data_IF_529831359310
#
_entry.id   IF_529831359310
#
_cell.length_a   1.000
_cell.length_b   1.000
_cell.length_c   1.000
_cell.angle_alpha   90.00
_cell.angle_beta   90.00
_cell.angle_gamma   90.00
#
_symmetry.space_group_name_H-M   'P 1'
#
loop_
_entity.id
_entity.type
_entity.pdbx_description
1 polymer ?
#
# COMPACT_ATOMS: atom_id res chain seq x y z
N UNK A 1 25.03 -0.24 -7.56
CA UNK A 1 24.94 -0.96 -6.50
C UNK A 1 24.33 -2.03 -7.21
N UNK A 2 25.15 -3.05 -7.06
CA UNK A 2 24.31 -4.46 -7.32
C UNK A 2 23.77 -5.80 -6.66
N UNK A 3 22.72 -6.00 -7.29
CA UNK A 3 22.05 -7.41 -6.57
C UNK A 3 23.17 -8.25 -5.51
N UNK A 4 24.33 -8.22 -6.19
CA UNK A 4 25.55 -8.95 -5.18
C UNK A 4 25.58 -8.43 -3.99
N UNK A 5 25.52 -7.12 -4.02
CA UNK A 5 25.89 -6.65 -2.56
C UNK A 5 25.09 -6.88 -1.77
N UNK A 6 23.50 -6.66 -1.61
CA UNK A 6 22.63 -7.34 -1.11
C UNK A 6 22.64 -8.93 -0.88
N UNK A 7 22.65 -9.33 -1.66
CA UNK A 7 23.07 -11.17 -1.55
C UNK A 7 24.13 -11.59 -0.30
N UNK A 8 25.12 -10.49 -0.73
CA UNK A 8 26.16 -10.69 0.56
C UNK A 8 26.15 -10.14 1.90
N UNK A 9 25.10 -9.04 1.78
CA UNK A 9 24.57 -8.89 3.08
C UNK A 9 24.06 -9.73 3.84
N UNK A 10 22.96 -10.15 3.18
CA UNK A 10 22.25 -11.15 3.60
C UNK A 10 22.86 -12.69 3.76
N UNK A 11 23.79 -13.22 3.11
CA UNK A 11 24.55 -13.93 3.67
C UNK A 11 25.34 -13.86 5.25
N UNK A 12 25.81 -12.79 5.20
CA UNK A 12 26.96 -12.64 6.56
C UNK A 12 25.29 -11.91 7.59
N UNK A 13 24.63 -12.03 7.34
CA UNK A 13 23.58 -11.59 9.00
C UNK A 13 23.36 -12.56 9.28
N UNK A 14 23.24 -12.69 10.87
CA UNK A 14 22.83 -13.98 11.48
C UNK A 14 21.19 -13.67 12.31
N UNK A 15 21.33 -12.50 12.15
CA UNK A 15 19.98 -12.26 12.49
C UNK A 15 19.05 -10.69 11.64
N UNK A 16 18.04 -11.04 11.30
CA UNK A 16 17.48 -10.29 9.79
C UNK A 16 15.55 -9.38 9.96
N UNK A 17 15.83 -8.29 9.97
CA UNK A 17 14.45 -7.96 10.34
C UNK A 17 13.92 -7.37 9.06
N UNK A 18 12.58 -7.21 8.59
CA UNK A 18 11.86 -7.45 7.48
C UNK A 18 11.12 -6.29 8.13
N UNK A 19 10.59 -5.17 7.50
CA UNK A 19 10.09 -4.04 7.85
C UNK A 19 9.37 -3.21 6.35
N UNK A 20 7.87 -2.92 6.64
CA UNK A 20 7.78 -2.01 5.89
C UNK A 20 7.31 -0.63 6.27
N UNK A 21 6.15 -0.06 5.43
CA UNK A 21 5.45 1.15 6.12
C UNK A 21 4.33 0.93 6.88
N UNK A 22 3.98 1.82 7.94
CA UNK A 22 3.33 1.89 8.92
C UNK A 22 1.51 2.00 8.53
N UNK A 23 1.01 1.78 7.39
CA UNK A 23 0.19 1.43 6.75
C UNK A 23 -0.03 0.82 5.70
N UNK A 24 0.55 -0.85 6.13
CA UNK A 24 1.20 -1.71 4.82
C UNK A 24 -0.72 -1.88 4.63
N UNK A 25 -0.04 -1.99 2.87
CA UNK A 25 -0.80 -2.60 1.78
C UNK A 25 -0.73 -4.02 1.57
N UNK A 26 -1.53 -4.44 0.18
CA UNK A 26 -1.36 -5.70 0.07
C UNK A 26 0.10 -6.36 -0.83
N UNK A 27 0.87 -4.69 -0.97
CA UNK A 27 2.46 -4.81 -1.62
C UNK A 27 3.40 -4.80 -0.55
N UNK A 28 3.12 -4.24 0.40
CA UNK A 28 3.96 -3.98 1.36
C UNK A 28 4.22 -5.80 1.89
N UNK A 29 2.90 -6.23 2.69
CA UNK A 29 2.53 -7.41 3.16
C UNK A 29 2.97 -8.61 2.60
N UNK A 30 2.34 -8.26 1.15
CA UNK A 30 3.00 -9.71 0.25
C UNK A 30 4.12 -9.37 0.21
N UNK A 31 5.27 -8.81 -0.17
CA UNK A 31 6.76 -8.57 0.02
C UNK A 31 7.14 -8.50 0.97
N UNK A 32 6.65 -8.68 1.92
CA UNK A 32 7.18 -8.85 3.32
C UNK A 32 7.29 -10.59 3.55
N UNK A 33 6.46 -11.12 3.43
CA UNK A 33 6.38 -12.71 3.74
C UNK A 33 6.94 -13.37 2.24
N UNK A 34 6.82 -13.25 1.22
CA UNK A 34 7.61 -13.46 0.17
C UNK A 34 9.47 -13.39 -0.06
N UNK A 35 9.84 -12.70 1.12
CA UNK A 35 11.17 -12.41 1.05
C UNK A 35 11.31 -13.08 2.49
N UNK A 36 10.26 -13.15 3.49
CA UNK A 36 10.81 -14.44 4.30
C UNK A 36 10.90 -16.08 4.08
N UNK A 37 9.93 -16.12 3.47
CA UNK A 37 10.03 -17.19 2.59
C UNK A 37 10.65 -17.74 1.57
N UNK A 38 11.56 -16.64 0.88
CA UNK A 38 12.64 -17.24 0.25
C UNK A 38 13.75 -17.20 0.89
N UNK A 39 14.28 -16.40 2.22
CA UNK A 39 15.57 -16.26 2.99
C UNK A 39 15.15 -17.24 3.66
N UNK A 40 14.24 -18.62 3.92
CA UNK A 40 14.58 -19.61 4.31
C UNK A 40 15.36 -20.82 2.98
N UNK A 41 14.86 -20.62 1.71
CA UNK A 41 15.78 -21.26 1.07
C UNK A 41 17.23 -20.96 0.94
N UNK A 42 17.79 -20.09 1.70
CA UNK A 42 19.11 -19.22 1.57
C UNK A 42 19.57 -19.79 3.08
N UNK A 43 19.03 -20.49 3.71
CA UNK A 43 19.39 -20.90 5.36
C UNK A 43 19.04 -19.92 6.03
N UNK A 44 18.34 -18.78 5.88
CA UNK A 44 18.32 -17.38 6.61
C UNK A 44 17.09 -17.58 7.59
N UNK A 45 16.84 -17.35 8.35
CA UNK A 45 15.30 -16.66 9.00
C UNK A 45 15.02 -15.09 9.24
N UNK A 46 14.29 -14.72 9.39
CA UNK A 46 13.90 -13.29 9.43
C UNK A 46 12.71 -12.67 10.34
N UNK A 47 13.06 -11.65 11.30
CA UNK A 47 11.34 -12.00 11.80
C UNK A 47 10.54 -10.53 10.92
N UNK A 48 9.49 -10.38 10.46
CA UNK A 48 8.54 -10.06 9.95
C UNK A 48 7.63 -9.04 10.92
N UNK A 49 8.01 -7.93 10.95
CA UNK A 49 7.57 -6.57 12.12
C UNK A 49 6.91 -5.94 11.74
N UNK A 50 5.23 -6.26 11.70
CA UNK A 50 4.44 -5.22 11.08
C UNK A 50 3.30 -5.12 12.30
N UNK A 51 3.42 -3.67 13.45
CA UNK A 51 2.91 -3.38 14.36
C UNK A 51 0.79 -3.20 14.38
N UNK A 52 1.11 -3.05 13.18
CA UNK A 52 -0.54 -2.77 12.98
C UNK A 52 -0.84 -3.84 11.66
N UNK A 53 -0.84 -5.07 11.44
CA UNK A 53 -0.81 -6.18 10.78
C UNK A 53 -2.99 -6.03 9.68
N UNK A 54 -2.68 -6.24 8.90
CA UNK A 54 -4.26 -5.59 8.48
C UNK A 54 -5.05 -7.20 8.13
N UNK A 55 -5.82 -7.17 9.42
CA UNK A 55 -6.57 -9.00 9.03
C UNK A 55 -7.01 -9.31 7.75
N UNK A 56 -6.85 -8.57 6.54
CA UNK A 56 -7.66 -8.93 5.53
C UNK A 56 -6.40 -9.60 4.22
N UNK A 57 -5.20 -9.56 5.29
CA UNK A 57 -4.15 -10.57 4.63
C UNK A 57 -3.67 -11.86 5.34
N UNK A 58 -4.50 -11.86 6.62
CA UNK A 58 -4.36 -13.39 7.23
C UNK A 58 -4.43 -14.49 6.63
N UNK A 59 -4.78 -14.68 5.13
CA UNK A 59 -4.98 -15.89 4.39
C UNK A 59 -3.42 -16.17 3.43
N UNK A 60 -2.60 -15.32 3.96
CA UNK A 60 -1.16 -15.56 2.61
C UNK A 60 -0.07 -16.26 3.85
N UNK A 61 0.15 -17.01 2.81
CA UNK A 61 1.61 -18.15 3.68
C UNK A 61 2.17 -17.41 4.76
N UNK A 62 2.70 -17.88 5.90
CA UNK A 62 3.07 -17.50 7.57
C UNK A 62 2.43 -16.60 7.76
N UNK A 63 1.39 -15.64 7.50
CA UNK A 63 0.78 -14.14 7.92
C UNK A 63 0.89 -14.53 9.42
N UNK A 64 0.67 -15.80 9.94
CA UNK A 64 0.53 -15.85 11.47
C UNK A 64 1.99 -16.01 12.52
N UNK A 65 2.94 -15.90 11.71
CA UNK A 65 3.95 -15.53 12.14
C UNK A 65 4.80 -14.09 12.29
N UNK A 66 3.85 -13.31 11.27
CA UNK A 66 4.23 -11.66 11.42
C UNK A 66 4.49 -11.30 13.00
N UNK A 67 5.41 -10.34 13.59
CA UNK A 67 5.12 -10.04 15.08
C UNK A 67 4.81 -8.85 14.99
N UNK A 68 4.23 -8.27 15.78
CA UNK A 68 4.09 -7.28 16.30
C UNK A 68 5.23 -6.15 17.07
N UNK A 69 6.39 -6.96 17.08
CA UNK A 69 7.47 -6.13 18.48
C UNK A 69 8.62 -7.55 18.45
N UNK A 70 9.34 -7.25 18.76
CA UNK A 70 10.01 -8.17 19.36
C UNK A 70 10.99 -7.64 20.44
N UNK A 71 11.83 -8.27 21.15
CA UNK A 71 13.07 -8.19 22.47
C UNK A 71 14.16 -7.68 21.77
N UNK A 72 13.89 -7.81 20.61
CA UNK A 72 15.44 -7.95 19.58
C UNK A 72 15.80 -6.42 19.19
N UNK A 73 16.68 -6.15 19.83
CA UNK A 73 17.38 -4.20 20.10
C UNK A 73 17.94 -3.97 19.12
N UNK A 74 18.37 -5.09 18.22
CA UNK A 74 19.52 -4.60 17.11
C UNK A 74 19.88 -5.97 16.38
N UNK A 75 19.79 -5.86 15.04
CA UNK A 75 19.74 -7.03 13.85
C UNK A 75 21.14 -6.57 12.98
N UNK A 76 21.47 -7.68 12.28
CA UNK A 76 22.62 -7.85 11.65
C UNK A 76 22.24 -7.08 10.64
N UNK A 77 20.85 -7.20 10.00
CA UNK A 77 20.53 -6.68 8.73
C UNK A 77 19.01 -6.33 8.67
N UNK A 78 18.61 -5.20 8.40
CA UNK A 78 17.30 -4.91 8.03
C UNK A 78 16.91 -4.38 6.70
N UNK A 79 15.71 -5.35 6.00
CA UNK A 79 15.42 -5.08 4.96
C UNK A 79 14.32 -4.23 4.88
N UNK A 80 14.04 -3.62 4.29
CA UNK A 80 12.96 -2.49 4.03
C UNK A 80 12.28 -2.55 2.74
N UNK A 81 11.02 -3.44 2.67
CA UNK A 81 10.99 -3.67 1.84
C UNK A 81 9.10 -2.49 1.37
N UNK A 82 8.75 -2.18 0.23
CA UNK A 82 7.77 -1.54 -0.46
C UNK A 82 7.51 -0.18 0.81
N UNK A 83 8.83 0.97 0.82
CA UNK A 83 8.83 1.99 2.11
C UNK A 83 9.86 3.39 0.97
N UNK A 84 8.98 4.23 0.68
CA UNK A 84 9.69 4.88 0.16
C UNK A 84 10.31 6.47 1.23
N UNK A 85 9.97 6.04 2.09
CA UNK A 85 11.57 7.01 3.17
C UNK A 85 11.48 6.81 4.40
N UNK A 86 12.20 6.66 5.78
CA UNK A 86 12.60 6.22 6.98
C UNK A 86 11.02 6.67 7.93
N UNK A 87 11.03 7.68 7.34
CA UNK A 87 9.66 8.49 8.42
C UNK A 87 8.15 7.69 8.18
N UNK A 88 8.04 6.86 7.07
CA UNK A 88 6.77 5.81 7.15
C UNK A 88 7.44 4.18 7.61
N UNK A 89 8.32 4.04 8.38
CA UNK A 89 9.06 3.08 9.10
C UNK A 89 8.44 3.24 10.48
N UNK A 90 7.60 3.97 10.96
CA UNK A 90 7.57 5.05 11.87
C UNK A 90 7.55 4.29 13.69
N UNK A 91 6.61 3.39 13.76
CA UNK A 91 6.72 2.42 14.80
C UNK A 91 7.54 1.12 15.31
N UNK A 92 8.24 1.20 13.66
CA UNK A 92 9.73 0.43 13.54
C UNK A 92 11.09 1.24 13.70
N UNK A 93 10.98 2.53 13.83
CA UNK A 93 12.35 3.13 13.36
C UNK A 93 13.24 2.60 14.63
N UNK A 94 13.59 2.23 15.52
CA UNK A 94 14.26 2.03 16.34
C UNK A 94 15.05 0.63 15.74
N UNK A 95 14.31 -0.41 15.36
CA UNK A 95 14.75 -1.31 14.84
C UNK A 95 15.88 -1.09 13.48
N UNK A 96 15.44 -0.34 12.82
CA UNK A 96 16.11 0.48 11.37
C UNK A 96 17.33 1.10 11.66
N UNK A 97 17.09 2.07 13.11
CA UNK A 97 18.48 2.81 13.49
C UNK A 97 19.37 1.88 14.30
N UNK A 98 19.47 1.34 14.83
CA UNK A 98 20.13 0.18 15.68
C UNK A 98 20.93 -1.02 14.51
N UNK A 99 20.25 -1.31 13.55
CA UNK A 99 20.77 -2.38 12.61
C UNK A 99 22.16 -1.98 11.94
N UNK A 100 22.67 -2.61 11.77
CA UNK A 100 24.21 -2.87 11.74
C UNK A 100 24.78 -2.47 9.93
N UNK A 101 23.65 -2.79 9.01
CA UNK A 101 23.45 -2.92 7.92
C UNK A 101 21.74 -2.58 7.30
N UNK A 102 21.39 -1.61 6.06
CA UNK A 102 19.52 -1.63 6.29
C UNK A 102 20.19 -1.39 4.74
N UNK A 103 18.94 -2.06 4.17
CA UNK A 103 18.33 -2.86 2.47
C UNK A 103 17.27 -1.76 2.49
N UNK A 104 16.64 -1.10 1.73
CA UNK A 104 15.73 -0.59 0.77
C UNK A 104 15.70 -1.27 -0.86
N UNK A 105 13.99 -2.03 -0.47
CA UNK A 105 13.97 -2.82 -2.21
C UNK A 105 12.51 -1.99 -2.14
N UNK A 106 12.56 -0.60 -3.01
CA UNK A 106 10.82 -0.28 -3.32
C UNK A 106 11.14 0.07 -4.90
N UNK A 107 9.58 0.30 -5.00
CA UNK A 107 8.96 1.04 -6.18
C UNK A 107 8.59 2.44 -6.34
N UNK A 108 8.64 2.98 -5.27
CA UNK A 108 7.92 4.68 -5.37
C UNK A 108 9.46 5.45 -5.95
N UNK A 109 8.43 6.58 -6.63
CA UNK A 109 9.26 7.77 -7.71
C UNK A 109 9.50 8.49 -6.29
N UNK A 110 9.27 8.76 -5.54
CA UNK A 110 9.13 9.44 -4.26
C UNK A 110 10.29 8.87 -3.07
N UNK A 111 10.88 7.44 -3.10
CA UNK A 111 12.14 7.11 -2.38
C UNK A 111 13.10 7.62 -2.27
N UNK A 112 13.23 8.23 -0.95
CA UNK A 112 14.43 9.21 -0.28
C UNK A 112 16.22 8.48 -0.42
N UNK A 113 16.15 7.23 -0.68
CA UNK A 113 17.20 6.49 -0.94
C UNK A 113 18.05 6.02 0.22
N UNK A 114 16.96 5.93 1.68
CA UNK A 114 17.46 6.56 2.56
C UNK A 114 18.26 4.92 3.62
N UNK A 115 18.41 4.46 3.27
CA UNK A 115 19.00 2.41 3.21
C UNK A 115 20.90 2.84 2.88
N UNK A 116 21.55 1.81 3.78
CA UNK A 116 23.09 2.00 2.83
C UNK A 116 23.13 1.18 1.74
N UNK A 117 21.85 0.45 1.26
CA UNK A 117 22.10 -0.25 0.16
C UNK A 117 20.30 -0.18 -0.61
N UNK A 118 20.10 0.35 -1.41
CA UNK A 118 18.67 1.04 -2.18
C UNK A 118 18.96 -0.22 -3.57
N UNK A 119 17.56 -0.95 -3.78
CA UNK A 119 17.32 -1.12 -5.06
C UNK A 119 16.08 -0.65 -5.45
N UNK A 120 15.83 0.62 -5.96
CA UNK A 120 14.90 1.14 -6.73
C UNK A 120 14.47 0.79 -7.91
N UNK A 121 13.54 0.78 -8.55
CA UNK A 121 12.71 0.69 -9.68
C UNK A 121 11.81 1.20 -9.78
N UNK A 122 11.57 2.71 -10.17
CA UNK A 122 10.11 3.11 -10.60
C UNK A 122 9.21 2.73 -11.51
N UNK A 123 9.80 2.14 -12.50
CA UNK A 123 8.94 1.67 -13.91
C UNK A 123 8.31 0.48 -13.16
N UNK A 124 8.71 -0.14 -12.00
CA UNK A 124 7.72 -1.47 -11.51
C UNK A 124 6.44 -0.93 -10.87
N UNK A 125 5.94 -2.08 -11.74
CA UNK A 125 3.87 -1.31 -10.97
C UNK A 125 3.82 -2.01 -9.39
N UNK A 126 4.93 -2.73 -8.81
CA UNK A 126 4.43 -3.49 -7.44
C UNK A 126 6.09 -3.60 -6.68
N UNK A 127 6.42 -3.25 -5.65
CA UNK A 127 7.59 -4.22 -5.00
C UNK A 127 7.47 -5.61 -5.24
N UNK A 128 6.37 -6.28 -5.12
CA UNK A 128 6.04 -8.02 -5.39
C UNK A 128 6.89 -8.34 -6.49
N UNK A 129 6.85 -7.22 -7.46
CA UNK A 129 7.35 -7.71 -8.59
C UNK A 129 8.77 -7.33 -8.97
N UNK A 130 9.76 -6.35 -8.42
CA UNK A 130 10.85 -6.52 -8.22
C UNK A 130 11.43 -7.53 -7.64
N UNK A 131 10.78 -8.18 -6.11
CA UNK A 131 11.07 -9.51 -5.81
C UNK A 131 11.50 -10.40 -7.00
N UNK A 132 10.30 -10.87 -7.86
CA UNK A 132 10.35 -11.96 -8.77
C UNK A 132 11.83 -12.03 -9.96
N UNK A 133 12.46 -10.43 -9.72
CA UNK A 133 13.32 -10.54 -10.43
C UNK A 133 14.96 -10.50 -9.45
N UNK A 134 14.34 -9.65 -8.16
CA UNK A 134 15.48 -10.61 -7.19
C UNK A 134 15.95 -12.23 -7.08
N UNK A 135 14.66 -12.80 -7.30
CA UNK A 135 14.66 -14.20 -6.74
C UNK A 135 15.61 -15.22 -8.13
N UNK A 136 14.59 -14.23 -9.03
CA UNK A 136 15.57 -14.80 -10.43
C UNK A 136 16.71 -15.14 -10.05
N UNK A 137 17.58 -14.02 -9.97
CA UNK A 137 18.73 -13.16 -9.93
C UNK A 137 19.80 -14.35 -8.84
N UNK A 138 19.01 -14.63 -7.72
CA UNK A 138 19.87 -15.37 -6.60
C UNK A 138 19.13 -17.04 -6.72
N UNK A 139 18.64 -17.23 -7.86
CA UNK A 139 17.91 -18.48 -7.88
C UNK A 139 17.16 -19.34 -6.85
N UNK A 140 16.30 -18.62 -6.45
CA UNK A 140 15.60 -18.59 -5.28
C UNK A 140 14.20 -19.57 -6.28
N UNK A 141 14.03 -20.47 -5.66
CA UNK A 141 12.40 -20.97 -6.23
C UNK A 141 11.30 -20.21 -6.11
N UNK A 142 10.53 -19.66 -6.73
CA UNK A 142 9.42 -19.04 -6.57
C UNK A 142 8.41 -20.34 -6.76
N UNK A 143 8.05 -20.67 -4.82
CA UNK A 143 7.22 -21.71 -4.53
C UNK A 143 5.75 -21.35 -5.08
N UNK A 144 4.45 -22.10 -4.92
CA UNK A 144 3.31 -21.82 -4.66
C UNK A 144 3.18 -20.85 -3.43
N UNK A 145 3.47 -20.98 -2.68
CA UNK A 145 3.44 -19.94 -1.17
C UNK A 145 3.84 -18.63 -1.76
N UNK A 146 5.11 -18.49 -2.00
CA UNK A 146 5.98 -17.55 -2.65
C UNK A 146 5.10 -16.62 -3.46
N UNK A 147 4.61 -17.55 -4.89
CA UNK A 147 3.88 -16.66 -5.51
C UNK A 147 2.80 -16.20 -5.49
N UNK A 148 1.72 -16.80 -3.89
CA UNK A 148 0.43 -15.82 -3.53
C UNK A 148 0.90 -14.77 -3.14
N UNK A 149 2.03 -15.01 -2.39
CA UNK A 149 2.19 -13.71 -1.70
C UNK A 149 2.85 -12.41 -2.56
N UNK A 150 3.67 -12.89 -3.57
CA UNK A 150 4.02 -11.97 -4.57
C UNK A 150 2.36 -11.56 -5.73
N UNK A 151 1.83 -12.44 -5.75
CA UNK A 151 0.65 -12.18 -6.68
C UNK A 151 -0.45 -11.27 -5.97
N UNK A 152 -0.46 -11.36 -4.38
CA UNK A 152 -1.29 -10.43 -3.48
C UNK A 152 -0.82 -9.08 -3.76
N UNK A 153 1.23 -8.98 -3.68
CA UNK A 153 1.17 -7.21 -4.04
C UNK A 153 0.90 -6.87 -5.60
N UNK A 154 1.44 -7.50 -6.29
CA UNK A 154 0.97 -7.17 -7.89
C UNK A 154 -0.49 -6.64 -8.02
N UNK A 155 -1.31 -7.52 -7.16
CA UNK A 155 -2.94 -7.16 -7.44
C UNK A 155 -3.19 -5.75 -6.89
N UNK A 156 -3.07 -6.04 -5.55
CA UNK A 156 -3.40 -4.70 -5.35
C UNK A 156 -2.81 -3.15 -5.70
N UNK A 157 -1.69 -3.21 -5.40
CA UNK A 157 -0.84 -2.36 -6.13
C UNK A 157 -1.48 -1.75 -7.89
N UNK A 158 -1.44 -2.63 -8.65
CA UNK A 158 -2.18 -2.54 -9.86
C UNK A 158 -3.38 -2.04 -10.08
N UNK A 159 -3.99 -2.15 -8.77
CA UNK A 159 -5.50 -1.52 -8.85
C UNK A 159 -6.56 -3.32 -10.13
N UNK A 160 -5.95 -4.46 -9.70
CA UNK A 160 -6.36 -5.25 -10.21
C UNK A 160 -6.21 -5.45 -11.54
N UNK A 161 -4.62 -4.92 -12.02
CA UNK A 161 -4.29 -4.48 -13.49
C UNK A 161 -5.09 -3.56 -14.21
N UNK A 162 -5.61 -2.45 -13.46
CA UNK A 162 -6.22 -1.12 -14.33
C UNK A 162 -5.39 -0.01 -14.44
N UNK A 163 -4.42 0.17 -13.18
CA UNK A 163 -3.68 1.35 -13.28
C UNK A 163 -2.33 1.19 -14.13
N UNK A 164 -1.91 2.39 -14.60
CA UNK A 164 -0.75 2.81 -15.44
C UNK A 164 0.97 1.82 -14.40
N UNK A 165 1.53 1.76 -15.48
CA UNK A 165 2.51 0.88 -15.24
C UNK A 165 2.50 -0.85 -15.31
N UNK A 166 1.48 -1.00 -15.74
CA UNK A 166 1.05 -2.59 -16.19
C UNK A 166 1.45 -2.77 -17.12
N UNK A 167 2.18 -3.77 -17.35
CA UNK A 167 3.15 -4.30 -18.50
C UNK A 167 2.81 -5.34 -19.52
N UNK A 168 3.60 -5.66 -20.34
CA UNK A 168 3.21 -7.28 -21.21
C UNK A 168 4.03 -8.48 -20.02
N UNK A 169 5.15 -7.35 -19.42
CA UNK A 169 6.34 -8.07 -18.48
C UNK A 169 5.34 -8.37 -17.05
N UNK A 170 4.42 -7.83 -16.36
CA UNK A 170 3.86 -7.88 -15.79
C UNK A 170 2.99 -9.00 -15.93
N UNK A 171 2.82 -9.34 -16.41
CA UNK A 171 1.45 -10.66 -17.00
C UNK A 171 2.10 -11.92 -17.17
N UNK A 172 3.49 -12.09 -18.00
CA UNK A 172 4.31 -12.85 -17.91
C UNK A 172 4.50 -12.94 -16.63
N UNK A 173 5.22 -12.48 -15.93
CA UNK A 173 5.14 -12.83 -14.52
C UNK A 173 3.60 -13.72 -13.62
N UNK A 174 2.92 -13.05 -14.43
CA UNK A 174 1.51 -13.47 -13.67
C UNK A 174 0.62 -14.79 -13.75
N UNK A 175 1.83 -14.79 -15.59
CA UNK A 175 1.75 -16.71 -15.86
C UNK A 175 2.47 -17.10 -15.18
N UNK A 176 3.42 -16.57 -15.14
CA UNK A 176 4.50 -17.92 -14.64
C UNK A 176 4.44 -18.16 -13.03
N UNK A 177 3.28 -17.45 -12.58
CA UNK A 177 2.75 -17.43 -10.96
C UNK A 177 1.92 -18.72 -11.25
N UNK A 178 0.79 -18.84 -12.31
CA UNK A 178 -0.36 -19.56 -12.68
C UNK A 178 0.40 -21.33 -12.65
N UNK A 179 1.76 -21.26 -13.74
CA UNK A 179 2.32 -22.36 -13.43
C UNK A 179 2.95 -23.14 -12.48
N UNK A 180 3.07 -22.19 -11.54
CA UNK A 180 3.82 -22.56 -10.22
C UNK A 180 2.24 -22.87 -9.40
N UNK A 181 0.76 -23.34 -9.71
CA UNK A 181 -0.29 -23.36 -9.55
C UNK A 181 -1.30 -22.05 -7.98
N UNK A 182 -0.58 -21.28 -8.54
CA UNK A 182 -0.98 -19.99 -7.43
C UNK A 182 -2.37 -19.72 -8.40
N UNK A 183 -3.66 -19.40 -7.38
CA UNK A 183 -4.78 -19.31 -8.24
C UNK A 183 -5.09 -17.75 -7.89
N UNK A 184 -5.00 -16.89 -9.23
CA UNK A 184 -5.46 -15.39 -9.23
C UNK A 184 -6.45 -15.36 -8.81
N UNK A 185 -7.93 -16.48 -9.14
CA UNK A 185 -8.94 -16.05 -8.61
C UNK A 185 -9.15 -16.29 -7.10
N UNK A 186 -8.35 -16.90 -6.43
CA UNK A 186 -8.76 -17.06 -4.85
C UNK A 186 -7.64 -15.76 -3.93
N UNK A 187 -6.99 -15.35 -5.10
CA UNK A 187 -6.10 -14.13 -4.44
C UNK A 187 -7.00 -12.47 -4.53
N UNK A 188 -7.59 -12.84 -6.00
CA UNK A 188 -8.66 -11.96 -6.36
C UNK A 188 -10.05 -12.00 -5.55
N UNK A 189 -10.53 -13.01 -5.25
CA UNK A 189 -11.51 -13.06 -3.97
C UNK A 189 -11.16 -12.49 -2.84
N UNK A 190 -10.08 -12.88 -2.43
CA UNK A 190 -9.49 -12.59 -1.00
C UNK A 190 -9.28 -11.05 -1.20
N UNK A 191 -8.58 -9.95 -1.71
CA UNK A 191 -8.23 -8.65 -2.23
C UNK A 191 -9.59 -8.00 -1.96
N UNK A 192 -10.50 -8.78 -3.32
CA UNK A 192 -11.51 -7.37 -3.78
C UNK A 192 -12.63 -8.00 -3.64
N UNK A 193 -12.95 -8.89 -3.73
CA UNK A 193 -14.51 -9.63 -3.43
C UNK A 193 -14.79 -10.24 -2.38
N UNK A 194 -14.30 -9.79 -1.22
CA UNK A 194 -14.48 -9.93 0.57
C UNK A 194 -14.38 -8.87 0.93
N UNK A 195 -15.82 -8.25 1.29
CA UNK A 195 -16.08 -7.20 2.32
C UNK A 195 -16.18 -7.46 3.72
N UNK A 196 -16.21 -6.77 4.84
CA UNK A 196 -16.53 -6.91 5.91
C UNK A 196 -18.41 -6.35 5.76
N UNK A 197 -19.38 -6.51 6.73
CA UNK A 197 -20.61 -5.70 7.15
C UNK A 197 -20.26 -4.82 7.24
N UNK A 198 -19.51 -4.06 8.21
CA UNK A 198 -19.17 -3.20 8.66
C UNK A 198 -18.96 -2.28 7.39
N UNK A 199 -17.54 -2.60 6.56
CA UNK A 199 -16.90 -2.03 5.37
C UNK A 199 -18.79 -1.86 4.32
N UNK A 200 -19.15 -2.76 3.48
CA UNK A 200 -20.67 -2.79 3.50
C UNK A 200 -21.43 -1.87 3.74
N UNK A 201 -22.09 -1.47 4.48
CA UNK A 201 -22.58 -0.67 5.42
C UNK A 201 -22.10 0.76 5.26
N UNK A 202 -20.83 1.22 5.55
CA UNK A 202 -19.91 2.24 4.99
C UNK A 202 -20.21 2.74 4.19
N UNK A 203 -19.76 1.84 2.68
CA UNK A 203 -19.94 2.13 1.34
C UNK A 203 -21.73 2.60 1.37
N UNK A 204 -22.69 2.06 1.73
CA UNK A 204 -23.81 2.12 1.56
C UNK A 204 -24.15 3.15 2.20
N UNK A 205 -23.79 4.09 3.31
CA UNK A 205 -23.94 5.12 3.63
C UNK A 205 -23.50 6.58 2.71
N UNK A 206 -22.20 6.16 2.64
CA UNK A 206 -21.36 7.45 1.40
C UNK A 206 -21.81 7.48 0.04
N UNK A 207 -22.56 6.10 -0.28
CA UNK A 207 -23.56 6.22 -1.81
C UNK A 207 -24.50 6.96 -1.66
N UNK A 208 -25.42 6.72 -0.51
CA UNK A 208 -26.41 7.53 -0.49
C UNK A 208 -26.48 9.24 -0.01
N UNK A 209 -25.25 9.31 0.34
CA UNK A 209 -25.03 11.04 0.58
C UNK A 209 -23.90 11.55 -0.38
N UNK A 210 -24.15 10.52 -1.70
CA UNK A 210 -22.54 11.41 -2.66
C UNK A 210 -23.59 12.13 -3.87
N UNK A 211 -22.44 13.38 -3.51
CA UNK A 211 -23.44 14.50 -4.50
C UNK A 211 -22.07 14.89 -5.72
N UNK A 212 -22.93 15.22 -6.61
CA UNK A 212 -22.21 15.56 -8.19
C UNK A 212 -22.39 16.97 -8.31
N UNK A 213 -20.82 17.70 -7.78
CA UNK A 213 -20.48 18.69 -8.28
C UNK A 213 -19.97 19.63 -9.39
N UNK A 214 -20.09 21.07 -9.81
CA UNK A 214 -19.35 21.27 -10.91
C UNK A 214 -19.89 21.07 -11.94
N UNK A 215 -21.03 20.68 -12.65
CA UNK A 215 -21.87 20.22 -13.56
C UNK A 215 -21.36 18.31 -14.14
N UNK A 216 -20.90 18.01 -12.72
CA UNK A 216 -20.72 16.28 -12.53
C UNK A 216 -19.28 16.02 -12.39
N UNK A 217 -18.67 17.25 -12.44
CA UNK A 217 -16.90 16.72 -12.65
C UNK A 217 -16.63 16.37 -11.28
N UNK A 218 -16.93 16.63 -10.20
CA UNK A 218 -16.72 16.43 -8.83
C UNK A 218 -17.44 15.39 -8.25
N UNK A 219 -17.67 14.36 -7.49
CA UNK A 219 -17.89 13.93 -6.53
C UNK A 219 -17.64 13.92 -5.35
N UNK A 220 -18.40 14.13 -4.60
CA UNK A 220 -18.03 14.49 -3.26
C UNK A 220 -19.21 13.48 -2.23
N UNK A 221 -18.32 12.64 -1.13
CA UNK A 221 -18.77 12.05 -0.28
C UNK A 221 -18.48 12.30 1.41
N UNK A 222 -18.70 12.07 2.39
CA UNK A 222 -18.62 11.69 3.69
C UNK A 222 -19.27 10.60 4.78
N UNK A 223 -18.13 10.54 5.46
CA UNK A 223 -18.49 9.32 7.00
C UNK A 223 -18.08 10.04 7.82
N UNK A 224 -19.25 10.70 9.09
CA UNK A 224 -19.16 10.45 10.36
C UNK A 224 -18.55 10.01 11.20
N UNK A 225 -18.31 10.38 12.42
CA UNK A 225 -17.50 9.26 13.79
C UNK A 225 -18.58 8.41 14.32
N UNK A 226 -20.29 9.19 14.16
CA UNK A 226 -21.14 8.53 14.45
C UNK A 226 -22.22 7.69 13.30
N UNK A 227 -21.24 7.44 12.17
CA UNK A 227 -21.96 6.23 11.40
C UNK A 227 -20.57 5.38 11.67
N UNK A 228 -19.30 5.42 12.09
CA UNK A 228 -18.18 4.75 11.93
C UNK A 228 -18.62 3.89 13.60
N UNK A 229 -18.96 4.28 14.45
CA UNK A 229 -19.70 3.73 15.30
C UNK A 229 -20.81 3.05 15.44
N UNK A 230 -21.53 3.45 14.18
CA UNK A 230 -22.85 2.51 14.62
C UNK A 230 -22.42 1.80 13.73
N UNK A 231 -21.76 1.38 12.89
CA UNK A 231 -21.46 0.11 12.10
C UNK A 231 -20.32 -0.85 12.72
N UNK A 232 -19.67 -0.09 13.72
CA UNK A 232 -18.30 -0.88 14.23
C UNK A 232 -16.99 -1.08 13.28
N UNK A 233 -17.01 0.34 12.23
CA UNK A 233 -16.18 0.17 11.69
C UNK A 233 -15.00 0.04 11.95
N UNK A 234 -13.79 -0.53 11.22
CA UNK A 234 -12.06 -0.32 11.82
C UNK A 234 -11.50 -0.24 10.46
N UNK A 235 -10.25 0.39 10.87
CA UNK A 235 -9.01 0.22 9.83
C UNK A 235 -9.47 -0.23 8.68
N UNK A 236 -9.13 0.31 7.16
CA UNK A 236 -9.39 -0.94 6.34
C UNK A 236 -11.01 -0.84 5.46
N UNK A 237 -12.21 -0.47 5.90
CA UNK A 237 -13.27 -0.63 5.79
C UNK A 237 -13.65 0.74 4.96
N UNK A 238 -13.33 1.91 5.20
CA UNK A 238 -13.35 2.77 4.32
C UNK A 238 -12.30 3.14 2.55
N UNK A 239 -11.75 1.82 2.49
CA UNK A 239 -11.29 1.21 1.36
C UNK A 239 -12.16 1.07 0.17
N UNK A 240 -12.15 2.34 -1.19
CA UNK A 240 -12.95 1.86 -2.17
C UNK A 240 -14.10 2.79 -1.79
N UNK A 241 -13.99 3.80 -1.10
CA UNK A 241 -15.10 4.99 -1.23
C UNK A 241 -15.19 5.59 -1.97
N UNK A 242 -13.59 6.58 -1.99
CA UNK A 242 -13.40 7.31 -2.88
C UNK A 242 -13.63 6.89 -4.66
N UNK A 243 -13.14 5.87 -4.59
CA UNK A 243 -13.04 5.36 -5.91
C UNK A 243 -14.06 4.64 -6.37
N UNK A 244 -15.67 4.76 -5.69
CA UNK A 244 -16.82 4.67 -6.10
C UNK A 244 -17.26 6.03 -6.70
N UNK A 245 -17.05 7.46 -6.48
CA UNK A 245 -17.67 8.66 -7.05
C UNK A 245 -16.41 8.59 -8.46
N UNK A 246 -15.43 8.71 -7.82
CA UNK A 246 -14.43 8.19 -9.20
C UNK A 246 -14.29 7.69 -10.60
N UNK A 247 -15.38 6.37 -10.42
CA UNK A 247 -15.90 5.54 -11.44
C UNK A 247 -16.75 5.86 -12.52
N UNK A 248 -17.94 7.09 -11.63
CA UNK A 248 -18.64 7.50 -12.53
C UNK A 248 -18.55 8.18 -13.47
N UNK A 249 -19.15 7.88 -14.64
CA UNK A 249 -19.00 8.27 -15.49
C UNK A 249 -19.18 10.31 -15.74
N UNK A 250 -18.30 10.88 -16.40
CA UNK A 250 -18.24 12.19 -16.28
C UNK A 250 -17.40 12.74 -15.18
N UNK A 251 -16.85 12.02 -13.88
CA UNK A 251 -16.33 12.35 -12.68
C UNK A 251 -14.75 12.73 -13.35
N UNK A 252 -14.67 13.63 -12.90
CA UNK A 252 -12.84 14.00 -12.59
C UNK A 252 -12.23 13.48 -11.34
N UNK A 253 -12.51 13.90 -10.61
CA UNK A 253 -11.76 14.55 -9.19
C UNK A 253 -13.14 13.75 -7.83
N UNK A 254 -12.86 12.68 -7.33
CA UNK A 254 -13.52 12.12 -6.65
C UNK A 254 -13.06 12.52 -5.24
N UNK A 255 -13.79 13.15 -3.69
CA UNK A 255 -13.35 13.74 -2.66
C UNK A 255 -13.98 13.02 -1.56
N UNK A 256 -13.35 12.26 -0.83
CA UNK A 256 -14.02 11.51 0.50
C UNK A 256 -13.34 12.19 1.70
N UNK A 257 -14.50 12.77 2.27
CA UNK A 257 -14.13 12.83 4.14
C UNK A 257 -14.39 11.99 4.74
N UNK A 258 -14.11 12.23 6.09
CA UNK A 258 -13.69 11.49 7.41
C UNK A 258 -13.61 12.16 8.18
N UNK A 259 -14.24 12.08 9.63
CA UNK A 259 -14.56 12.63 11.05
C UNK A 259 -13.28 11.66 11.46
N UNK A 260 -12.29 12.79 12.36
CA UNK A 260 -11.19 11.98 12.82
C UNK A 260 -11.10 12.87 14.65
N UNK A 261 -10.40 12.02 15.08
CA UNK A 261 -10.26 13.00 16.32
C UNK A 261 -9.07 14.28 15.79
N UNK A 262 -8.52 13.89 15.18
CA UNK A 262 -7.11 15.12 14.59
C UNK A 262 -7.72 15.92 13.35
N UNK A 263 -9.08 15.83 13.46
CA UNK A 263 -9.76 16.99 12.12
C UNK A 263 -10.45 16.04 10.61
N UNK A 264 -10.78 16.31 9.83
CA UNK A 264 -11.32 15.90 9.03
C UNK A 264 -10.30 15.72 7.71
N UNK A 265 -10.17 14.03 7.95
CA UNK A 265 -9.35 13.29 6.74
C UNK A 265 -10.07 13.45 5.39
N UNK A 266 -9.15 13.76 4.52
CA UNK A 266 -9.58 14.30 3.20
C UNK A 266 -9.11 13.19 2.31
N UNK A 267 -9.66 12.45 1.60
CA UNK A 267 -9.16 11.48 0.52
C UNK A 267 -9.61 12.07 -0.95
N UNK A 268 -8.42 12.04 -1.66
CA UNK A 268 -9.03 12.34 -3.22
C UNK A 268 -8.42 11.42 -4.12
N UNK A 269 -8.93 11.37 -5.22
CA UNK A 269 -8.91 10.57 -6.59
C UNK A 269 -9.07 11.53 -7.58
N UNK A 270 -8.35 10.96 -8.87
CA UNK A 270 -8.32 11.79 -10.28
C UNK A 270 -8.36 10.80 -11.14
N UNK A 271 -9.06 11.17 -12.22
CA UNK A 271 -9.13 10.16 -13.44
C UNK A 271 -8.18 10.39 -14.56
N UNK A 272 -8.49 12.04 -14.83
CA UNK A 272 -7.27 11.92 -16.21
C UNK A 272 -6.47 13.05 -15.99
N UNK A 273 -6.35 13.98 -15.89
CA UNK A 273 -6.30 15.20 -15.93
C UNK A 273 -5.43 15.91 -15.09
N UNK A 274 -6.70 16.29 -13.81
CA UNK A 274 -6.10 17.15 -12.31
C UNK A 274 -5.03 16.31 -11.59
N UNK A 275 -4.34 17.05 -10.84
CA UNK A 275 -3.43 16.85 -10.07
C UNK A 275 -3.50 16.65 -8.64
N UNK A 276 -4.58 16.09 -7.89
CA UNK A 276 -4.80 15.96 -6.72
C UNK A 276 -3.20 15.85 -5.48
N UNK A 277 -2.07 15.90 -5.99
CA UNK A 277 -1.45 15.74 -4.91
C UNK A 277 -0.91 17.08 -4.83
N UNK A 278 -0.96 18.35 -5.58
CA UNK A 278 -0.37 19.51 -5.83
C UNK A 278 -2.44 20.17 -4.46
N UNK A 279 -3.43 19.53 -4.96
CA UNK A 279 -4.51 20.03 -4.29
C UNK A 279 -4.11 20.10 -2.88
N UNK A 280 -3.93 18.68 -2.21
CA UNK A 280 -3.12 18.71 -0.96
C UNK A 280 -2.71 18.93 -0.11
N UNK A 281 -1.29 19.07 -1.18
CA UNK A 281 0.08 19.75 -0.56
C UNK A 281 -0.48 20.97 -0.19
N UNK A 282 -1.35 21.75 -0.70
CA UNK A 282 -1.98 23.27 0.14
C UNK A 282 -2.31 23.17 1.56
N UNK A 283 -2.92 21.74 2.10
CA UNK A 283 -3.33 21.81 3.27
C UNK A 283 -2.11 20.85 3.82
N UNK A 284 -0.81 20.82 3.66
CA UNK A 284 -0.14 19.93 4.41
C UNK A 284 0.34 18.65 4.35
N UNK A 285 -0.56 18.62 3.07
CA UNK A 285 -0.92 16.67 2.85
C UNK A 285 0.22 16.61 1.51
N UNK A 286 -0.09 15.26 0.72
CA UNK A 286 0.68 14.82 -0.40
C UNK A 286 0.02 13.53 -0.87
N UNK A 287 0.56 12.84 -1.94
CA UNK A 287 0.42 11.74 -2.32
C UNK A 287 1.13 11.77 -4.04
N UNK A 288 0.46 11.00 -4.94
CA UNK A 288 0.15 11.47 -5.91
C UNK A 288 -0.50 11.65 -6.87
N UNK A 289 0.05 11.79 -7.90
CA UNK A 289 -0.87 12.61 -9.08
C UNK A 289 -2.23 12.44 -8.92
N UNK A 290 -2.14 11.21 -8.81
CA UNK A 290 -3.90 10.21 -9.37
C UNK A 290 -5.07 10.08 -8.16
N UNK A 291 -3.76 10.27 -6.79
CA UNK A 291 -4.48 9.71 -5.41
C UNK A 291 -3.42 10.63 -4.09
N UNK A 292 -4.11 11.46 -3.85
CA UNK A 292 -3.64 12.30 -2.04
C UNK A 292 -4.55 12.71 -1.61
N UNK A 293 -4.44 13.21 -0.42
CA UNK A 293 -4.57 12.98 1.08
C UNK A 293 -3.97 14.28 1.78
N UNK A 294 -4.99 14.89 2.58
CA UNK A 294 -4.45 16.02 3.34
C UNK A 294 -5.30 15.68 4.95
N UNK A 295 -5.36 16.62 5.83
CA UNK A 295 -6.35 16.59 7.17
C UNK A 295 -6.39 18.33 7.28
N UNK A 296 -7.91 18.51 7.12
CA UNK A 296 -8.47 19.81 7.39
C UNK A 296 -8.99 20.10 8.96
N UNK A 297 -8.70 21.00 9.22
CA UNK A 297 -9.30 21.52 11.04
C UNK A 297 -10.42 22.03 10.59
N UNK A 298 -11.67 21.96 10.94
CA UNK A 298 -12.94 22.14 11.56
C UNK A 298 -14.39 21.51 11.06
N UNK A 299 -15.52 21.70 10.97
CA UNK A 299 -16.35 20.82 10.52
C UNK A 299 -16.53 20.14 8.88
N UNK A 300 -16.66 19.08 8.81
CA UNK A 300 -17.19 18.72 7.16
C UNK A 300 -17.17 19.85 6.45
N UNK A 301 -18.51 20.83 6.77
CA UNK A 301 -19.18 21.47 5.80
C UNK A 301 -18.16 22.66 4.92
N UNK A 302 -16.91 22.74 6.80
CA UNK A 302 -15.82 23.60 6.03
C UNK A 302 -14.75 23.25 5.91
N UNK A 303 -14.37 21.86 5.69
CA UNK A 303 -13.19 21.00 4.85
C UNK A 303 -14.02 20.79 3.22
N UNK A 304 -15.28 20.32 3.20
CA UNK A 304 -15.76 20.65 1.86
C UNK A 304 -15.89 21.42 0.77
N UNK A 305 -15.77 22.85 1.53
CA UNK A 305 -15.72 24.41 1.46
C UNK A 305 -14.62 24.10 0.50
N UNK A 306 -13.57 24.12 1.37
CA UNK A 306 -12.34 24.53 0.93
C UNK A 306 -11.76 23.77 -0.18
N UNK A 307 -11.59 22.28 -0.09
CA UNK A 307 -11.18 21.60 -1.09
C UNK A 307 -11.90 21.61 -1.69
N UNK A 308 -13.72 21.64 -2.38
CA UNK A 308 -13.87 21.63 -3.38
C UNK A 308 -13.58 23.66 -4.47
N UNK A 309 -12.92 24.15 -3.32
CA UNK A 309 -12.80 25.24 -3.41
C UNK A 309 -11.61 25.24 -4.57
N UNK A 310 -10.86 24.46 -3.93
CA UNK A 310 -9.22 24.15 -4.64
C UNK A 310 -9.26 23.70 -5.74
N UNK A 311 -10.12 22.47 -6.26
CA UNK A 311 -10.52 21.53 -7.18
C UNK A 311 -10.58 22.08 -8.03
N UNK A 312 -12.04 22.95 -7.93
CA UNK A 312 -12.20 23.97 -9.07
C UNK A 312 -11.25 24.73 -9.83
N UNK A 313 -10.01 25.14 -9.20
CA UNK A 313 -9.28 25.96 -9.54
C UNK A 313 -8.22 25.13 -10.68
N UNK A 314 -8.63 23.95 -10.71
CA UNK A 314 -7.57 22.36 -11.99
C UNK A 314 -8.81 22.19 -12.76
N UNK A 315 -10.31 22.17 -12.51
CA UNK A 315 -11.20 22.01 -13.65
C UNK A 315 -10.78 22.67 -15.36
N UNK A 316 -11.24 21.62 -16.17
CA UNK A 316 -11.23 21.99 -17.18
C UNK A 316 -12.60 22.40 -17.76
#
# INVERSE_FOLDING_TARGET
MTLDNILDEIKKADTIAILVHENPDGDAVGSALAMELALKQLNKEADVIIPEFPKEFEFLPDADKIKTGTDVTSYDLVLTLDCASIKLINNCIDYFENAKTKVAIDHHSSNTMFADYNFVDQDAPACAQLLLVIFGYYNIEVTKEIGTCILTGIITDTGGFRYEGVTAETFRFVASLCEKGVKVSKVYQRVFASKTRAKFELHKIALDREEFLEDGKIAFTYITKADEEKVGAKNGDYDGIVENGRDVEGVEVSIFLRETDKGIKVSLRSKDYVNVSEAATMFGGGGHVRAAGCNIQGTIEQAKNQIVNRIKCYLK
#
